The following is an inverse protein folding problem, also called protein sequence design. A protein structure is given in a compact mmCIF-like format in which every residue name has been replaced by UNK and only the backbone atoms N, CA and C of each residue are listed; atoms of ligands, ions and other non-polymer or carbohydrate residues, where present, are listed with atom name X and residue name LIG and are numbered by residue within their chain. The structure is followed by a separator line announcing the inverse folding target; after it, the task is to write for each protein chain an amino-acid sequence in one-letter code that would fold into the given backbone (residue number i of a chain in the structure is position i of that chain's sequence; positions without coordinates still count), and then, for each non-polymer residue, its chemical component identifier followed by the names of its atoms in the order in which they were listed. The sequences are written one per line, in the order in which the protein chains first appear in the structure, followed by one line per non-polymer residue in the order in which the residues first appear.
data_IF_330237905669
#
_entry.id   IF_330237905669
#
_cell.length_a   1.000
_cell.length_b   1.000
_cell.length_c   1.000
_cell.angle_alpha   90.00
_cell.angle_beta   90.00
_cell.angle_gamma   90.00
#
_symmetry.space_group_name_H-M   'P 1'
#
loop_
_entity.id
_entity.type
_entity.pdbx_description
1 polymer ?
#
# COMPACT_ATOMS: atom_id res chain seq x y z
N UNK A 1 61.48 16.69 7.18
CA UNK A 1 60.53 17.30 6.40
C UNK A 1 59.62 15.89 6.11
N UNK A 2 58.35 15.51 7.01
CA UNK A 2 58.07 14.11 6.28
C UNK A 2 56.75 14.98 6.17
N UNK A 3 56.23 14.25 4.86
CA UNK A 3 55.09 14.47 4.29
C UNK A 3 53.88 13.89 4.84
N UNK A 4 52.72 14.23 5.38
CA UNK A 4 52.19 13.83 5.70
C UNK A 4 50.88 13.95 4.35
N UNK A 5 50.40 12.34 4.50
CA UNK A 5 49.58 11.94 3.82
C UNK A 5 47.86 12.49 4.14
N UNK A 6 46.65 12.50 3.62
CA UNK A 6 45.47 13.20 4.15
C UNK A 6 45.15 11.72 4.34
N UNK A 7 43.75 11.34 5.22
CA UNK A 7 43.15 10.63 5.36
C UNK A 7 42.43 10.28 4.20
N UNK A 8 41.86 8.32 3.98
CA UNK A 8 41.15 8.05 2.76
C UNK A 8 39.60 7.97 3.36
N UNK A 9 38.87 8.96 2.56
CA UNK A 9 37.73 9.29 2.98
C UNK A 9 36.57 7.79 3.03
N UNK A 10 36.05 7.22 3.50
CA UNK A 10 35.72 6.25 3.50
C UNK A 10 34.28 6.39 2.68
N UNK A 11 34.09 5.35 2.27
CA UNK A 11 32.84 5.14 0.82
C UNK A 11 31.12 5.28 2.02
N UNK A 12 30.63 6.22 1.66
CA UNK A 12 29.35 6.70 2.04
C UNK A 12 28.06 5.64 2.00
N UNK A 13 27.68 4.71 2.91
CA UNK A 13 26.53 4.04 2.38
C UNK A 13 25.03 4.68 1.98
N UNK A 14 24.44 4.16 1.04
CA UNK A 14 23.17 5.10 0.70
C UNK A 14 22.47 4.88 1.30
N UNK A 15 21.08 5.67 1.81
CA UNK A 15 19.85 5.39 2.15
C UNK A 15 19.12 4.32 2.16
N UNK A 16 18.24 3.69 3.13
CA UNK A 16 17.30 2.36 2.91
C UNK A 16 16.07 3.27 1.54
N UNK A 17 15.92 2.28 1.15
CA UNK A 17 14.62 2.47 0.59
C UNK A 17 13.22 1.88 0.84
N UNK A 18 11.93 2.29 1.33
CA UNK A 18 10.48 2.33 1.93
C UNK A 18 9.61 0.88 1.54
N UNK A 19 9.94 0.70 0.43
CA UNK A 19 9.81 -1.24 -0.58
C UNK A 19 10.93 -1.37 -0.69
N UNK A 20 10.90 -2.82 -0.04
CA UNK A 20 12.81 -3.42 0.52
C UNK A 20 12.94 -3.36 -1.60
N UNK A 21 13.71 -2.76 -2.40
CA UNK A 21 14.06 -2.75 -3.59
C UNK A 21 14.94 -1.25 -3.65
N UNK A 22 16.12 -1.22 -2.81
CA UNK A 22 17.22 -1.23 -3.92
C UNK A 22 18.37 -0.74 -2.91
N UNK A 23 19.18 -1.29 -3.59
CA UNK A 23 20.92 -1.24 -2.67
C UNK A 23 21.37 -1.82 -3.53
N UNK A 24 22.07 -1.35 -4.61
CA UNK A 24 23.72 -1.01 -5.20
C UNK A 24 23.65 -0.24 -6.32
N UNK A 25 24.36 0.70 -6.19
CA UNK A 25 25.35 1.56 -7.32
C UNK A 25 25.07 1.94 -8.69
N UNK A 26 24.88 3.48 -8.07
CA UNK A 26 24.90 4.13 -9.39
C UNK A 26 25.75 4.50 -10.85
N UNK A 27 25.21 4.09 -11.50
CA UNK A 27 25.02 4.05 -13.34
C UNK A 27 24.19 5.12 -13.55
N UNK A 28 25.18 6.23 -14.23
CA UNK A 28 24.72 7.24 -14.64
C UNK A 28 24.13 6.60 -15.79
N UNK A 29 22.32 7.26 -16.09
CA UNK A 29 21.77 7.20 -16.91
C UNK A 29 21.48 7.88 -17.73
N UNK A 30 21.78 8.06 -18.91
CA UNK A 30 21.78 9.33 -19.67
C UNK A 30 20.22 9.68 -20.20
N UNK A 31 19.20 10.44 -20.08
CA UNK A 31 18.37 11.22 -20.38
C UNK A 31 18.26 10.87 -21.91
N UNK A 32 17.94 9.23 -21.84
CA UNK A 32 16.82 9.44 -23.09
C UNK A 32 15.69 9.34 -23.53
N UNK A 33 15.17 10.39 -24.55
CA UNK A 33 13.63 9.97 -24.92
C UNK A 33 13.24 8.83 -24.80
N UNK A 34 12.32 8.52 -24.45
CA UNK A 34 10.99 7.68 -24.25
C UNK A 34 9.37 8.08 -23.65
N UNK A 35 9.41 9.29 -24.03
CA UNK A 35 8.14 10.10 -23.24
C UNK A 35 7.19 9.37 -25.26
N UNK A 36 6.39 8.50 -24.89
CA UNK A 36 5.87 8.03 -26.14
C UNK A 36 5.37 6.43 -26.27
N UNK A 37 3.71 6.53 -26.09
CA UNK A 37 3.07 5.26 -25.71
C UNK A 37 2.83 4.46 -24.28
N UNK A 38 1.65 4.91 -23.77
CA UNK A 38 0.53 3.64 -23.01
C UNK A 38 -0.44 4.39 -22.68
N UNK A 39 -0.90 5.07 -23.48
CA UNK A 39 -2.16 5.47 -23.18
C UNK A 39 -3.36 4.97 -23.93
N UNK A 40 -3.52 3.34 -23.92
CA UNK A 40 -4.42 2.64 -24.74
C UNK A 40 -5.10 1.54 -24.01
N UNK A 41 -6.30 2.27 -22.89
CA UNK A 41 -7.21 0.91 -22.63
C UNK A 41 -7.76 2.07 -21.61
N UNK A 42 -8.66 2.68 -20.68
CA UNK A 42 -10.08 2.81 -21.57
C UNK A 42 -11.12 3.75 -21.78
N UNK A 43 -11.54 4.36 -23.22
CA UNK A 43 -12.09 5.71 -23.12
C UNK A 43 -13.82 5.05 -23.25
N UNK A 44 -14.12 3.95 -22.29
CA UNK A 44 -15.33 3.38 -22.02
C UNK A 44 -16.22 4.39 -21.44
N UNK A 45 -16.62 5.08 -22.49
CA UNK A 45 -17.72 6.15 -22.11
C UNK A 45 -18.69 5.30 -21.26
N UNK A 46 -18.65 6.15 -19.73
CA UNK A 46 -19.60 5.77 -18.50
C UNK A 46 -20.94 5.73 -18.80
N UNK A 47 -21.66 4.31 -19.05
CA UNK A 47 -22.53 3.57 -19.31
C UNK A 47 -23.77 4.90 -18.44
N UNK A 48 -24.89 5.35 -18.84
CA UNK A 48 -25.47 6.14 -18.45
C UNK A 48 -26.27 5.82 -17.41
N UNK A 49 -25.80 4.41 -17.02
CA UNK A 49 -26.55 3.40 -16.09
C UNK A 49 -26.04 3.67 -14.76
N UNK A 50 -25.11 4.50 -14.26
CA UNK A 50 -24.27 4.75 -13.37
C UNK A 50 -25.09 5.97 -12.39
N UNK A 51 -26.24 6.76 -13.37
CA UNK A 51 -26.98 7.39 -12.80
C UNK A 51 -28.81 7.09 -11.54
N UNK A 52 -28.65 5.91 -12.53
CA UNK A 52 -30.00 4.90 -12.23
C UNK A 52 -29.64 3.75 -10.76
N UNK A 53 -28.38 3.99 -10.63
CA UNK A 53 -28.00 2.81 -9.11
C UNK A 53 -28.63 3.56 -7.86
N UNK A 54 -28.08 4.97 -7.70
CA UNK A 54 -28.15 5.92 -7.08
C UNK A 54 -29.85 6.07 -6.44
N UNK A 55 -30.36 6.19 -7.52
CA UNK A 55 -31.99 6.44 -7.53
C UNK A 55 -32.77 4.99 -7.20
N UNK A 56 -32.28 3.80 -7.19
CA UNK A 56 -32.93 2.48 -7.12
C UNK A 56 -32.48 1.58 -5.77
N UNK A 57 -31.79 2.71 -4.38
CA UNK A 57 -31.89 1.78 -3.59
C UNK A 57 -30.51 0.10 -3.48
N UNK A 58 -29.69 0.97 -4.39
CA UNK A 58 -29.08 -0.19 -4.57
C UNK A 58 -28.08 -0.45 -3.30
N UNK A 59 -27.71 -1.67 -3.49
CA UNK A 59 -26.90 -1.35 -1.70
C UNK A 59 -25.96 -0.76 -2.22
N UNK A 60 -25.10 0.13 -0.94
CA UNK A 60 -23.73 1.12 -1.11
C UNK A 60 -22.47 -0.17 -1.39
N UNK A 61 -21.95 0.27 -2.71
CA UNK A 61 -20.85 -0.49 -2.66
C UNK A 61 -19.93 -0.84 -1.91
N UNK A 62 -18.80 -1.77 -1.76
CA UNK A 62 -17.96 -2.28 -0.80
C UNK A 62 -16.95 -1.21 -1.24
N UNK A 63 -16.36 0.11 -0.61
CA UNK A 63 -15.37 0.70 -0.46
C UNK A 63 -14.12 -0.45 -0.54
N UNK A 64 -13.05 0.32 -1.62
CA UNK A 64 -11.79 -0.33 -1.88
C UNK A 64 -10.98 -0.56 -0.24
N UNK A 65 -11.02 -1.71 0.06
CA UNK A 65 -9.71 -1.94 1.53
C UNK A 65 -8.62 -1.64 1.16
N UNK A 66 -7.91 -2.17 -0.22
CA UNK A 66 -6.48 -1.67 -0.04
C UNK A 66 -5.92 -1.25 -1.64
N UNK A 67 -5.18 -0.64 -1.82
CA UNK A 67 -4.50 -0.28 -3.10
C UNK A 67 -3.33 -0.63 -3.00
N UNK A 68 -2.70 -0.88 -4.40
CA UNK A 68 -1.05 -1.90 -4.82
C UNK A 68 -0.66 -0.98 -4.03
N UNK A 69 -0.38 0.47 -4.40
CA UNK A 69 0.95 1.36 -4.21
C UNK A 69 0.62 2.08 -3.47
N UNK A 70 -0.63 3.11 -2.84
CA UNK A 70 -1.05 3.89 -1.74
C UNK A 70 -1.56 3.14 -0.28
N UNK A 71 -2.19 4.15 0.27
CA UNK A 71 -2.87 3.68 1.32
C UNK A 71 -4.55 4.37 1.10
N UNK A 72 -5.23 3.62 1.45
CA UNK A 72 -6.82 3.70 1.38
C UNK A 72 -7.35 4.10 2.71
N UNK A 73 -8.37 5.07 2.78
CA UNK A 73 -9.09 5.72 4.23
C UNK A 73 -9.28 4.56 4.88
N UNK A 74 -9.57 3.48 4.98
CA UNK A 74 -10.30 2.35 5.65
C UNK A 74 -10.60 1.39 6.40
N UNK A 75 -10.71 2.07 7.66
CA UNK A 75 -11.00 1.83 9.07
C UNK A 75 -11.76 0.46 9.19
N UNK A 76 -11.11 -0.29 9.76
CA UNK A 76 -11.98 -1.39 10.13
C UNK A 76 -13.12 -1.64 10.91
N UNK A 77 -14.19 -1.71 10.74
CA UNK A 77 -14.82 -1.99 12.10
C UNK A 77 -14.60 -1.99 14.08
N UNK A 78 -15.56 -1.45 14.70
CA UNK A 78 -14.82 -1.88 16.01
C UNK A 78 -15.13 -3.74 16.31
N UNK A 79 -13.91 -4.25 16.83
CA UNK A 79 -13.73 -5.54 16.81
C UNK A 79 -13.54 -6.63 15.54
N UNK A 80 -13.17 -5.27 14.26
CA UNK A 80 -13.20 -6.60 13.00
C UNK A 80 -11.59 -6.65 12.76
N UNK A 81 -10.94 -7.48 12.73
CA UNK A 81 -9.79 -8.26 12.01
C UNK A 81 -9.72 -8.50 10.80
N UNK A 82 -8.86 -7.78 10.38
CA UNK A 82 -8.55 -7.53 8.84
C UNK A 82 -7.37 -8.54 8.35
N UNK A 83 -7.26 -9.45 7.44
CA UNK A 83 -6.18 -9.90 6.78
C UNK A 83 -5.67 -10.03 5.81
N UNK A 84 -4.60 -9.24 4.88
CA UNK A 84 -4.41 -9.07 3.99
C UNK A 84 -2.81 -9.65 4.04
N UNK A 85 -2.98 -10.23 2.87
CA UNK A 85 -1.44 -10.73 2.25
C UNK A 85 -1.62 -10.19 0.17
N UNK A 86 -0.56 -9.48 0.51
CA UNK A 86 0.14 -8.89 -0.95
C UNK A 86 1.48 -9.21 -1.74
N UNK A 87 1.11 -10.63 -2.25
CA UNK A 87 2.20 -11.01 -2.62
C UNK A 87 2.46 -9.99 -4.51
N UNK A 88 4.28 -9.99 -4.14
CA UNK A 88 4.82 -9.22 -5.29
C UNK A 88 5.48 -10.10 -5.76
N UNK A 89 5.75 -9.53 -7.29
CA UNK A 89 7.10 -9.97 -7.84
C UNK A 89 7.75 -8.75 -8.62
N UNK A 90 8.93 -8.16 -8.48
CA UNK A 90 9.71 -7.48 -9.10
C UNK A 90 10.69 -7.53 -9.41
N UNK A 91 11.28 -6.80 -10.80
CA UNK A 91 12.22 -7.10 -11.45
C UNK A 91 13.13 -5.76 -11.75
N UNK A 92 13.98 -5.44 -11.32
CA UNK A 92 14.98 -4.15 -11.94
C UNK A 92 16.16 -4.88 -12.20
N UNK A 93 16.47 -4.79 -13.56
CA UNK A 93 17.40 -4.98 -14.56
C UNK A 93 17.58 -6.51 -14.11
N UNK A 94 18.97 -7.20 -13.47
CA UNK A 94 19.14 -8.59 -13.24
C UNK A 94 18.76 -9.05 -11.67
N UNK A 95 18.09 -7.89 -10.82
CA UNK A 95 17.74 -8.23 -9.74
C UNK A 95 15.60 -8.21 -10.02
N UNK A 96 15.78 -10.01 -9.10
CA UNK A 96 14.65 -10.38 -8.62
C UNK A 96 13.77 -10.31 -7.34
N UNK A 97 13.02 -9.65 -7.03
CA UNK A 97 11.83 -9.79 -5.46
C UNK A 97 11.12 -10.34 -5.94
N UNK A 98 10.70 -11.57 -4.85
CA UNK A 98 9.48 -12.11 -4.32
C UNK A 98 9.07 -11.43 -2.99
N UNK A 99 8.02 -11.07 -2.86
CA UNK A 99 7.60 -10.89 -0.98
C UNK A 99 6.16 -11.39 -1.19
N UNK A 100 5.98 -12.04 0.05
CA UNK A 100 4.50 -12.14 0.85
C UNK A 100 4.54 -11.26 1.88
N UNK A 101 3.87 -9.87 1.83
CA UNK A 101 3.74 -9.42 3.06
C UNK A 101 2.16 -10.18 3.50
N UNK A 102 2.39 -10.17 5.07
CA UNK A 102 0.81 -10.87 6.11
C UNK A 102 0.76 -9.16 6.43
N UNK A 103 -0.29 -8.57 6.06
CA UNK A 103 -1.03 -7.38 7.35
C UNK A 103 -2.17 -8.31 7.99
N UNK A 104 -2.42 -7.83 9.28
CA UNK A 104 -3.30 -7.91 10.12
C UNK A 104 -3.62 -6.49 10.63
N UNK A 105 -4.92 -6.37 10.53
CA UNK A 105 -5.57 -4.63 11.08
C UNK A 105 -6.69 -5.59 12.49
N UNK A 106 -6.53 -4.49 12.98
CA UNK A 106 -7.66 -4.54 14.06
C UNK A 106 -8.34 -3.45 14.01
N UNK A 107 -9.47 -3.29 13.83
CA UNK A 107 -10.54 -2.25 14.66
C UNK A 107 -10.46 -2.36 15.93
N UNK A 108 -10.10 -1.44 17.17
CA UNK A 108 -10.39 -1.23 18.46
C UNK A 108 -11.52 -0.75 18.48
N UNK A 109 -12.07 0.42 17.41
CA UNK A 109 -12.79 1.36 17.58
C UNK A 109 -13.24 1.61 16.14
N UNK A 110 -14.52 1.57 15.80
CA UNK A 110 -14.97 2.29 14.56
C UNK A 110 -14.32 3.46 14.11
N UNK A 111 -13.32 3.93 14.40
CA UNK A 111 -12.13 4.87 14.19
C UNK A 111 -11.19 4.46 14.74
N UNK A 112 -10.17 3.82 15.35
CA UNK A 112 -9.24 3.51 15.69
C UNK A 112 -8.78 2.27 15.53
N UNK A 113 -7.84 1.81 14.27
CA UNK A 113 -6.93 0.97 14.19
C UNK A 113 -5.96 0.60 14.15
N UNK A 114 -5.22 -1.00 14.96
CA UNK A 114 -3.95 -1.00 15.04
C UNK A 114 -3.49 -2.39 13.88
N UNK A 115 -2.22 -1.78 13.05
CA UNK A 115 -1.86 -3.16 11.91
C UNK A 115 -0.13 -3.72 12.46
N UNK A 116 -0.04 -4.51 11.96
CA UNK A 116 1.19 -5.20 11.88
C UNK A 116 1.23 -5.86 10.42
N UNK A 117 2.93 -5.42 9.70
CA UNK A 117 2.78 -6.11 8.83
C UNK A 117 4.15 -7.21 8.86
N UNK A 118 4.08 -8.35 8.52
CA UNK A 118 4.87 -9.32 8.50
C UNK A 118 5.69 -9.42 6.88
N UNK A 119 7.03 -8.92 6.63
CA UNK A 119 7.38 -8.92 5.09
C UNK A 119 8.28 -10.50 4.98
N UNK A 120 7.67 -11.38 4.68
CA UNK A 120 8.36 -12.60 3.79
C UNK A 120 8.74 -12.25 2.68
N UNK A 121 10.27 -12.18 2.20
CA UNK A 121 11.18 -11.83 1.13
C UNK A 121 12.46 -12.65 0.69
N UNK A 122 12.09 -13.18 -0.71
CA UNK A 122 12.80 -13.67 -1.28
C UNK A 122 13.74 -12.58 -2.19
N UNK A 123 15.24 -12.07 -2.47
CA UNK A 123 16.11 -11.40 -3.32
C UNK A 123 16.78 -12.40 -4.08
N UNK A 124 16.49 -12.40 -5.57
CA UNK A 124 17.56 -12.68 -6.06
C UNK A 124 18.39 -11.85 -6.79
N UNK A 125 19.86 -11.96 -7.14
CA UNK A 125 20.74 -11.38 -7.81
C UNK A 125 21.69 -11.94 -8.48
N UNK A 126 22.94 -11.92 -9.66
CA UNK A 126 23.59 -12.28 -9.54
C UNK A 126 24.78 -13.08 -8.90
N UNK A 127 24.79 -12.84 -8.14
CA UNK A 127 25.85 -13.48 -7.05
C UNK A 127 25.16 -14.36 -5.45
N UNK A 128 24.08 -14.32 -5.51
CA UNK A 128 22.98 -15.84 -4.86
C UNK A 128 21.56 -14.73 -4.60
N UNK A 129 21.02 -15.46 -3.90
CA UNK A 129 19.51 -15.61 -2.86
C UNK A 129 19.44 -15.24 -1.65
N UNK A 130 18.56 -14.25 -1.35
CA UNK A 130 18.78 -14.23 0.52
C UNK A 130 17.05 -14.39 0.50
N UNK A 131 17.02 -15.20 1.57
CA UNK A 131 15.45 -14.97 1.59
C UNK A 131 14.95 -15.33 3.45
N UNK A 132 13.80 -14.69 3.73
CA UNK A 132 13.61 -13.84 4.82
C UNK A 132 12.63 -13.33 4.77
N UNK A 133 12.56 -13.23 6.68
CA UNK A 133 11.66 -12.06 7.07
C UNK A 133 12.13 -10.33 6.98
N UNK A 134 11.88 -9.43 6.36
CA UNK A 134 11.92 -7.95 6.12
C UNK A 134 12.04 -7.81 7.82
N UNK A 135 11.30 -6.15 7.41
CA UNK A 135 11.53 -5.06 8.57
C UNK A 135 10.01 -5.86 9.01
N UNK A 136 9.64 -6.11 10.30
CA UNK A 136 8.21 -5.98 10.83
C UNK A 136 7.60 -4.53 11.00
N UNK A 137 6.19 -4.26 10.76
CA UNK A 137 5.73 -2.94 10.92
C UNK A 137 4.11 -2.66 11.88
N UNK A 138 4.67 -1.78 12.46
CA UNK A 138 3.16 -2.02 13.39
C UNK A 138 3.16 -0.31 13.49
N UNK A 139 1.56 -0.30 13.09
CA UNK A 139 0.88 0.99 12.63
C UNK A 139 -0.46 1.24 13.51
N UNK A 140 -0.67 2.66 13.54
CA UNK A 140 -2.31 2.92 14.33
C UNK A 140 -2.86 3.90 13.11
N UNK A 141 -3.70 3.27 13.12
CA UNK A 141 -4.77 4.77 11.99
C UNK A 141 -5.81 5.03 12.91
N UNK A 142 -5.79 6.42 12.17
CA UNK A 142 -7.34 7.15 13.21
C UNK A 142 -8.05 7.72 12.10
N UNK A 143 -9.48 6.99 12.26
CA UNK A 143 -10.35 7.80 11.20
C UNK A 143 -10.81 9.29 11.71
N UNK A 144 -10.58 10.36 10.77
CA UNK A 144 -11.42 11.90 10.90
C UNK A 144 -12.29 12.15 10.72
N UNK A 145 -12.82 11.91 9.37
CA UNK A 145 -14.19 11.73 8.87
C UNK A 145 -14.40 10.38 7.66
N UNK A 146 -15.45 9.90 8.40
CA UNK A 146 -15.98 8.77 7.60
C UNK A 146 -16.62 9.23 6.56
N UNK A 147 -16.57 8.36 5.52
CA UNK A 147 -17.28 8.51 4.07
C UNK A 147 -18.79 8.78 3.68
N UNK A 148 -19.22 8.81 4.71
CA UNK A 148 -20.68 8.88 4.60
C UNK A 148 -21.91 9.88 3.70
N UNK A 149 -22.21 10.96 3.82
CA UNK A 149 -23.14 11.79 2.81
C UNK A 149 -22.34 12.63 1.80
N UNK A 150 -21.12 13.10 2.27
CA UNK A 150 -20.45 13.54 1.98
C UNK A 150 -19.24 12.71 0.87
N UNK A 151 -18.93 11.76 0.77
CA UNK A 151 -18.50 10.59 0.23
C UNK A 151 -17.19 10.79 -0.11
N UNK A 152 -16.85 11.33 1.21
CA UNK A 152 -15.31 11.36 1.43
C UNK A 152 -14.94 10.92 2.97
N UNK A 153 -13.52 10.39 2.29
CA UNK A 153 -12.99 9.62 4.23
C UNK A 153 -11.16 10.20 4.20
N UNK A 154 -11.15 10.24 5.70
CA UNK A 154 -10.04 11.03 5.72
C UNK A 154 -9.56 10.26 6.98
N UNK A 155 -7.98 9.66 6.96
CA UNK A 155 -7.67 9.07 7.85
C UNK A 155 -5.88 9.50 8.18
N UNK A 156 -6.05 9.63 9.00
CA UNK A 156 -4.08 9.85 9.40
C UNK A 156 -3.24 8.65 10.46
N UNK A 157 -2.17 8.24 10.43
CA UNK A 157 -1.88 7.31 11.08
C UNK A 157 -0.25 7.68 11.47
N UNK A 158 0.00 6.66 11.89
CA UNK A 158 1.83 6.56 12.17
C UNK A 158 2.07 5.03 12.18
N UNK A 159 2.96 4.68 11.23
CA UNK A 159 3.73 3.52 11.13
C UNK A 159 5.05 3.46 11.93
N UNK A 160 5.23 2.54 12.05
CA UNK A 160 6.66 1.95 12.96
C UNK A 160 7.44 0.48 12.61
N UNK A 161 8.63 0.95 11.29
CA UNK A 161 9.57 -0.27 10.90
C UNK A 161 10.42 -0.47 11.96
N UNK A 162 10.67 -1.68 12.51
CA UNK A 162 11.58 -2.57 13.35
C UNK A 162 12.34 -3.01 12.78
N UNK A 163 13.74 -3.43 13.03
CA UNK A 163 14.38 -4.27 12.45
C UNK A 163 14.34 -5.49 12.53
N UNK A 164 14.08 -6.41 11.94
CA UNK A 164 13.91 -7.89 11.79
C UNK A 164 14.41 -8.66 10.91
N UNK A 165 14.71 -10.19 11.19
CA UNK A 165 14.98 -11.31 10.33
C UNK A 165 16.27 -10.81 9.85
N UNK A 166 16.79 -11.10 8.14
CA UNK A 166 17.94 -10.68 7.74
C UNK A 166 18.22 -9.12 7.66
N UNK A 167 19.48 -8.56 7.84
CA UNK A 167 19.82 -7.42 7.67
C UNK A 167 19.88 -6.98 6.39
N UNK A 168 20.22 -7.98 5.47
CA UNK A 168 20.15 -7.75 3.44
C UNK A 168 18.39 -7.86 3.13
N UNK A 169 17.43 -7.72 3.93
CA UNK A 169 16.12 -7.91 3.96
C UNK A 169 15.31 -6.29 4.02
N UNK A 170 15.95 -5.67 5.13
CA UNK A 170 15.33 -4.73 5.77
C UNK A 170 16.63 -3.62 6.21
N UNK A 171 16.14 -2.32 6.74
CA UNK A 171 16.42 -1.33 7.06
C UNK A 171 17.69 -2.11 8.70
N UNK A 172 18.54 -1.69 8.66
CA UNK A 172 19.60 -1.52 9.89
C UNK A 172 18.76 -1.01 11.25
N UNK A 173 17.75 0.00 11.12
CA UNK A 173 17.74 0.65 12.11
C UNK A 173 15.85 1.01 12.29
N UNK A 174 15.72 1.53 13.16
CA UNK A 174 14.16 2.04 13.23
C UNK A 174 13.80 2.90 11.89
N UNK A 175 12.29 2.65 11.42
CA UNK A 175 12.09 3.77 10.93
C UNK A 175 10.65 4.47 11.35
N UNK A 176 9.74 5.71 11.06
CA UNK A 176 8.74 6.19 11.79
C UNK A 176 7.52 6.56 10.40
N UNK A 177 6.48 6.77 10.47
CA UNK A 177 5.65 6.74 8.87
C UNK A 177 4.82 7.65 9.46
N UNK A 178 4.55 9.27 9.54
CA UNK A 178 3.37 9.83 9.68
C UNK A 178 2.46 9.44 8.05
N UNK A 179 1.69 9.46 8.03
CA UNK A 179 0.88 9.24 6.71
C UNK A 179 -0.44 9.94 7.38
N UNK A 180 -0.87 10.39 5.76
CA UNK A 180 -2.64 10.50 5.92
C UNK A 180 -3.12 10.42 4.30
N UNK A 181 -4.45 9.54 4.48
CA UNK A 181 -5.05 9.58 3.30
C UNK A 181 -6.20 9.96 3.20
N UNK A 182 -6.79 9.93 1.89
CA UNK A 182 -7.96 10.67 1.72
C UNK A 182 -8.67 9.69 0.49
N UNK A 183 -9.81 9.88 0.30
CA UNK A 183 -10.43 9.16 -0.49
C UNK A 183 -11.78 9.86 -1.12
N UNK A 184 -12.33 10.25 -1.95
CA UNK A 184 -13.21 10.72 -2.76
C UNK A 184 -14.33 10.47 -3.84
N UNK A 185 -15.39 10.14 -3.53
CA UNK A 185 -16.38 9.68 -4.45
C UNK A 185 -16.46 11.19 -5.57
N UNK A 186 -16.52 10.82 -6.57
CA UNK A 186 -17.29 11.89 -7.48
C UNK A 186 -18.05 11.01 -8.89
N UNK A 187 -18.82 11.14 -8.68
CA UNK A 187 -20.18 10.35 -9.78
C UNK A 187 -19.57 9.19 -10.13
N UNK A 188 -19.61 8.63 -9.13
CA UNK A 188 -19.50 6.76 -9.49
C UNK A 188 -17.91 6.32 -9.13
N UNK A 189 -17.20 7.55 -9.53
CA UNK A 189 -15.72 7.27 -9.42
C UNK A 189 -14.97 7.43 -7.90
N UNK A 190 -13.69 6.90 -7.77
CA UNK A 190 -13.51 6.85 -6.45
C UNK A 190 -12.01 7.89 -6.73
N UNK A 191 -11.36 8.55 -5.71
CA UNK A 191 -10.12 9.44 -6.35
C UNK A 191 -9.39 8.89 -5.05
N UNK A 192 -8.40 8.36 -4.29
CA UNK A 192 -7.60 8.13 -3.19
C UNK A 192 -6.16 9.31 -3.45
N UNK A 193 -6.11 9.72 -2.25
CA UNK A 193 -5.04 10.43 -2.18
C UNK A 193 -3.72 10.36 -0.71
N UNK A 194 -2.80 9.55 -1.02
CA UNK A 194 -1.89 9.82 0.37
C UNK A 194 -0.72 10.21 0.21
N UNK A 195 -0.35 10.47 1.74
CA UNK A 195 0.88 11.28 1.72
C UNK A 195 1.43 10.87 2.98
N UNK A 196 2.81 10.45 2.66
CA UNK A 196 3.44 10.11 3.96
C UNK A 196 5.38 10.78 3.65
N UNK A 197 5.69 10.36 5.02
CA UNK A 197 7.27 11.09 5.11
C UNK A 197 7.60 10.17 6.38
N UNK A 198 8.74 9.32 5.63
CA UNK A 198 9.75 8.38 6.35
C UNK A 198 11.00 8.93 7.09
N UNK A 199 10.95 8.86 8.63
CA UNK A 199 11.95 9.70 9.40
C UNK A 199 13.10 7.90 9.07
N UNK A 200 14.14 7.48 8.67
CA UNK A 200 15.05 6.80 9.34
C UNK A 200 15.68 6.86 10.07
N UNK A 201 15.85 6.21 11.53
CA UNK A 201 16.70 6.55 12.54
C UNK A 201 17.81 5.38 12.24
N UNK A 202 18.78 6.15 12.30
CA UNK A 202 20.38 5.54 12.21
C UNK A 202 20.73 4.51 13.25
N UNK A 203 21.32 3.50 12.85
CA UNK A 203 21.66 2.57 13.72
C UNK A 203 23.24 3.07 14.85
N UNK A 204 24.19 3.95 14.18
CA UNK A 204 25.16 4.42 15.11
C UNK A 204 24.73 5.91 15.25
N UNK A 205 24.75 6.79 16.23
CA UNK A 205 24.52 7.93 16.69
C UNK A 205 25.30 8.89 16.20
N UNK A 206 26.46 8.41 15.07
CA UNK A 206 27.11 9.51 14.06
C UNK A 206 26.50 9.52 12.62
N UNK A 207 25.88 9.39 11.97
CA UNK A 207 24.59 9.37 10.89
C UNK A 207 23.43 10.46 11.70
N UNK A 208 23.61 10.90 10.00
CA UNK A 208 21.92 12.10 10.49
C UNK A 208 21.04 11.31 10.02
N UNK A 209 19.19 11.41 10.78
CA UNK A 209 18.38 10.83 9.87
C UNK A 209 17.98 11.05 8.92
N UNK A 210 17.58 10.47 7.93
CA UNK A 210 16.82 10.61 6.90
C UNK A 210 15.09 10.61 6.35
N UNK A 211 15.18 11.73 5.67
CA UNK A 211 13.70 11.88 5.49
C UNK A 211 13.42 11.47 4.15
N UNK A 212 12.65 10.58 3.55
CA UNK A 212 11.89 10.19 2.48
C UNK A 212 10.56 10.55 2.33
N UNK A 213 9.78 11.17 1.91
CA UNK A 213 8.60 12.09 1.90
C UNK A 213 8.00 10.87 0.45
N UNK A 214 6.53 11.18 0.69
CA UNK A 214 5.94 10.11 -0.08
C UNK A 214 4.13 10.58 -0.80
N UNK A 215 4.26 10.32 -1.91
CA UNK A 215 2.52 10.63 -1.87
C UNK A 215 2.48 9.72 -3.15
N UNK A 216 1.05 8.68 -2.99
CA UNK A 216 0.31 8.30 -4.10
C UNK A 216 -0.98 8.31 -4.71
N UNK A 217 -1.96 8.47 -5.60
CA UNK A 217 -2.33 8.50 -6.32
C UNK A 217 -3.55 7.97 -6.74
N UNK A 218 -4.57 7.21 -6.62
CA UNK A 218 -5.36 6.37 -7.06
C UNK A 218 -6.52 6.69 -7.56
N UNK A 219 -6.83 6.18 -9.05
CA UNK A 219 -8.09 6.50 -9.76
C UNK A 219 -8.69 4.60 -9.79
N UNK A 220 -10.19 5.22 -9.23
CA UNK A 220 -10.92 3.78 -9.03
C UNK A 220 -12.07 3.46 -9.67
N UNK A 221 -12.34 3.01 -10.03
CA UNK A 221 -14.00 2.84 -11.14
C UNK A 221 -14.63 1.78 -10.66
N UNK A 222 -15.63 1.63 -9.37
CA UNK A 222 -16.63 1.05 -9.05
C UNK A 222 -17.86 0.11 -9.94
N UNK A 223 -17.46 -1.26 -10.43
CA UNK A 223 -18.36 -1.65 -11.35
C UNK A 223 -18.92 -2.85 -11.07
N UNK A 224 -19.56 -2.95 -10.13
CA UNK A 224 -20.36 -4.24 -10.00
C UNK A 224 -19.44 -4.78 -8.65
N UNK A 225 -18.84 -6.06 -8.41
CA UNK A 225 -18.31 -6.77 -7.46
C UNK A 225 -16.22 -6.02 -8.28
N UNK A 226 -16.60 -5.73 -9.24
CA UNK A 226 -15.36 -5.58 -9.85
C UNK A 226 -14.79 -3.76 -9.62
N UNK A 227 -13.82 -3.64 -9.66
CA UNK A 227 -12.88 -2.39 -9.64
C UNK A 227 -11.70 -1.77 -10.39
N UNK A 228 -11.65 -1.55 -11.54
CA UNK A 228 -10.46 -1.17 -12.25
C UNK A 228 -9.76 -0.25 -12.05
N UNK A 229 -8.60 -0.41 -11.69
CA UNK A 229 -7.67 0.70 -10.73
C UNK A 229 -6.05 1.44 -11.54
N UNK A 230 -6.02 2.33 -11.21
CA UNK A 230 -4.80 3.08 -11.90
C UNK A 230 -4.59 3.64 -11.12
N UNK A 231 -3.21 3.43 -10.35
CA UNK A 231 -2.33 4.15 -9.20
C UNK A 231 -0.80 4.87 -9.65
N UNK A 232 -0.49 5.66 -9.81
CA UNK A 232 0.60 6.71 -9.57
C UNK A 232 0.90 6.70 -8.28
N UNK A 233 2.36 6.41 -7.62
CA UNK A 233 2.90 6.50 -6.72
C UNK A 233 4.58 7.39 -6.67
N UNK A 234 5.07 7.87 -6.03
CA UNK A 234 6.22 9.05 -5.89
C UNK A 234 7.03 9.07 -4.62
N UNK A 235 8.19 8.95 -4.45
CA UNK A 235 9.07 9.17 -3.62
C UNK A 235 10.12 10.45 -3.79
N UNK A 236 9.24 11.23 -2.96
CA UNK A 236 10.21 12.75 -3.03
C UNK A 236 11.71 13.30 -2.52
N UNK A 237 12.74 11.78 -2.41
CA UNK A 237 13.87 12.64 -1.86
C UNK A 237 15.19 12.34 -3.04
N UNK A 238 16.40 12.26 -2.61
CA UNK A 238 17.52 12.68 -3.43
C UNK A 238 17.59 11.47 -4.71
N UNK A 239 16.90 10.69 -4.53
CA UNK A 239 16.84 9.94 -5.58
C UNK A 239 15.16 9.19 -5.88
N UNK A 240 14.61 10.86 -6.21
CA UNK A 240 13.36 10.28 -6.58
C UNK A 240 12.72 9.80 -7.48
N UNK A 241 11.56 8.89 -7.15
CA UNK A 241 11.03 7.64 -7.94
C UNK A 241 9.75 7.88 -8.48
N UNK A 242 9.00 6.82 -9.18
CA UNK A 242 7.94 7.29 -9.52
C UNK A 242 7.77 5.66 -10.52
N UNK A 243 6.26 5.33 -9.87
CA UNK A 243 5.58 3.91 -10.21
C UNK A 243 4.42 4.37 -10.68
N UNK A 244 4.01 3.24 -11.74
CA UNK A 244 2.40 3.41 -12.30
C UNK A 244 2.05 2.13 -12.16
N UNK A 245 0.94 2.03 -11.30
CA UNK A 245 0.35 0.30 -11.62
C UNK A 245 -1.40 0.47 -11.94
N UNK A 246 -1.13 -0.27 -12.94
CA UNK A 246 -2.71 -0.61 -13.03
C UNK A 246 -3.58 -2.10 -13.10
N UNK A 247 -4.52 -1.99 -12.57
CA UNK A 247 -4.82 -3.31 -11.94
C UNK A 247 -6.39 -3.58 -12.08
N UNK A 248 -6.88 -4.87 -11.06
CA UNK A 248 -8.19 -4.74 -10.94
C UNK A 248 -8.54 -5.06 -9.48
N UNK A 249 -9.33 -4.74 -8.76
CA UNK A 249 -10.09 -5.20 -7.38
C UNK A 249 -11.37 -6.25 -7.73
N UNK A 250 -11.64 -7.08 -7.06
CA UNK A 250 -12.64 -8.20 -7.31
C UNK A 250 -13.28 -8.38 -5.77
N UNK A 251 -14.53 -7.92 -5.60
CA UNK A 251 -15.63 -8.32 -4.24
C UNK A 251 -16.20 -9.68 -4.99
N UNK A 252 -15.53 -11.16 -5.08
CA UNK A 252 -16.53 -11.98 -4.93
C UNK A 252 -17.59 -12.64 -3.66
N UNK A 253 -17.53 -11.77 -2.45
CA UNK A 253 -18.39 -12.35 -1.71
C UNK A 253 -17.78 -11.24 -0.25
N UNK A 254 -18.65 -10.98 0.25
CA UNK A 254 -18.61 -9.74 1.96
C UNK A 254 -17.79 -10.30 2.21
N UNK A 255 -16.96 -9.86 2.90
CA UNK A 255 -15.33 -9.17 3.15
C UNK A 255 -14.35 -10.11 2.57
N UNK A 256 -14.61 -10.39 1.40
CA UNK A 256 -13.47 -10.46 0.58
C UNK A 256 -12.85 -9.86 -0.50
N UNK A 257 -11.80 -9.12 -0.62
CA UNK A 257 -11.16 -8.83 -1.62
C UNK A 257 -10.02 -9.46 -2.20
N UNK A 258 -10.14 -9.40 -3.72
CA UNK A 258 -9.02 -9.99 -4.71
C UNK A 258 -8.68 -8.88 -5.64
N UNK A 259 -6.88 -8.69 -5.51
CA UNK A 259 -6.41 -7.26 -6.22
C UNK A 259 -5.57 -8.31 -7.41
N UNK A 260 -5.14 -7.62 -8.54
CA UNK A 260 -4.27 -8.21 -9.66
C UNK A 260 -3.89 -6.70 -9.80
N UNK A 261 -2.41 -6.59 -10.31
CA UNK A 261 -2.11 -4.99 -10.74
C UNK A 261 -0.83 -5.33 -11.22
N UNK A 262 -0.26 -4.76 -12.81
CA UNK A 262 0.95 -4.65 -13.12
C UNK A 262 1.36 -2.91 -12.71
N UNK A 263 2.57 -3.31 -12.58
CA UNK A 263 3.59 -1.84 -11.80
C UNK A 263 4.47 -1.57 -13.07
N UNK A 264 4.57 -0.25 -13.57
CA UNK A 264 5.88 0.32 -14.00
C UNK A 264 6.31 0.85 -13.33
N UNK A 265 8.10 1.27 -13.37
CA UNK A 265 8.30 2.08 -13.05
C UNK A 265 9.07 2.74 -14.36
N UNK A 266 8.85 4.44 -13.82
CA UNK A 266 8.56 5.50 -14.78
C UNK A 266 9.93 6.33 -14.80
N UNK A 267 10.10 6.33 -13.52
CA UNK A 267 11.22 7.09 -12.63
C UNK A 267 12.14 6.44 -11.62
N UNK A 268 13.56 6.94 -11.53
CA UNK A 268 14.01 6.82 -10.38
C UNK A 268 14.54 5.54 -9.82
N UNK A 269 14.95 5.10 -8.74
CA UNK A 269 14.82 3.25 -8.37
C UNK A 269 13.88 3.09 -8.01
N UNK A 270 12.99 2.69 -9.07
CA UNK A 270 11.51 2.12 -8.95
C UNK A 270 11.95 0.47 -9.54
N UNK A 271 10.84 -0.61 -9.79
CA UNK A 271 11.34 -1.80 -10.28
C UNK A 271 10.82 -1.42 -11.75
N UNK A 272 11.69 -2.20 -12.47
CA UNK A 272 11.63 -1.64 -14.17
C UNK A 272 9.86 -2.54 -14.75
N UNK A 273 9.58 -3.51 -13.38
CA UNK A 273 7.98 -3.46 -13.74
C UNK A 273 7.67 -5.20 -12.53
N UNK A 274 6.93 -4.67 -12.40
CA UNK A 274 6.13 -5.61 -11.02
C UNK A 274 4.65 -6.44 -11.56
N UNK A 275 4.28 -7.08 -10.82
CA UNK A 275 3.49 -7.87 -10.62
C UNK A 275 3.02 -8.15 -9.12
N UNK A 276 1.99 -7.37 -8.57
CA UNK A 276 1.17 -7.32 -7.37
C UNK A 276 -0.22 -7.82 -7.53
N UNK A 277 -0.52 -8.62 -6.61
CA UNK A 277 -1.36 -9.27 -6.13
C UNK A 277 -2.18 -9.21 -4.78
N UNK A 278 -3.32 -9.24 -5.05
CA UNK A 278 -3.54 -8.62 -2.99
C UNK A 278 -5.02 -9.65 -2.52
N UNK A 279 -5.18 -10.16 -1.66
CA UNK A 279 -5.87 -10.66 -1.09
C UNK A 279 -6.25 -10.44 0.40
N UNK A 280 -7.53 -10.28 0.58
CA UNK A 280 -7.78 -9.52 1.67
C UNK A 280 -9.16 -10.13 2.46
N UNK A 281 -9.12 -10.16 3.30
CA UNK A 281 -10.45 -10.98 3.95
C UNK A 281 -10.97 -10.34 5.67
N UNK A 282 -11.88 -10.26 5.69
CA UNK A 282 -12.68 -9.39 6.95
C UNK A 282 -13.05 -10.26 7.79
N UNK A 283 -12.98 -10.75 8.86
CA UNK A 283 -13.88 -11.40 10.35
C UNK A 283 -13.43 -10.14 11.30
N UNK A 284 -15.41 -10.54 11.52
CA UNK A 284 -15.61 -10.14 12.58
C UNK A 284 -15.05 -10.87 14.47
N UNK A 285 -14.07 -10.46 14.72
CA UNK A 285 -13.89 -10.62 16.38
C UNK A 285 -15.62 -10.69 17.41
N UNK A 286 -15.93 -11.64 16.96
CA UNK A 286 -17.83 -11.49 17.84
C UNK A 286 -17.22 -11.73 19.46
N UNK A 287 -17.97 -10.71 20.08
CA UNK A 287 -18.70 -10.52 21.28
C UNK A 287 -20.13 -11.55 21.10
N UNK A 288 -19.58 -12.88 21.37
CA UNK A 288 -20.26 -14.69 21.39
C UNK A 288 -22.06 -13.95 21.55
N UNK A 289 -22.93 -14.00 20.66
CA UNK A 289 -24.33 -14.22 21.05
C UNK A 289 -24.58 -15.01 19.70
N UNK A 290 -24.68 -15.81 19.87
CA UNK A 290 -25.69 -16.82 18.67
C UNK A 290 -26.61 -16.68 19.57
N UNK A 291 -27.66 -15.60 19.69
CA UNK A 291 -29.03 -16.25 19.53
C UNK A 291 -29.89 -16.20 18.14
N UNK A 292 -29.36 -17.84 18.11
CA UNK A 292 -30.42 -18.56 16.75
C UNK A 292 -31.89 -17.86 16.87
N UNK A 293 -31.92 -16.87 15.83
CA UNK A 293 -33.64 -16.27 15.43
C UNK A 293 -34.68 -17.60 15.20
N UNK A 294 -34.65 -17.69 16.73
CA UNK A 294 -36.16 -18.36 16.98
C UNK A 294 -37.24 -17.37 15.92
N UNK A 295 -37.68 -18.01 14.82
CA UNK A 295 -38.70 -17.90 14.26
C UNK A 295 -40.20 -18.19 15.03
N UNK A 296 -40.40 -17.09 16.14
CA UNK A 296 -41.60 -17.14 16.26
C UNK A 296 -42.67 -16.53 15.76
N UNK A 297 -43.61 -17.33 14.95
CA UNK A 297 -44.43 -17.03 14.13
C UNK A 297 -45.78 -16.57 15.33
N UNK A 298 -45.88 -15.70 15.50
CA UNK A 298 -46.95 -15.19 16.39
C UNK A 298 -48.50 -14.84 15.59
N UNK A 299 -48.82 -15.75 15.09
CA UNK A 299 -50.79 -15.44 14.33
C UNK A 299 -51.32 -14.35 15.38
N UNK A 300 -51.22 -13.09 13.83
CA UNK A 300 -52.55 -12.25 14.05
C UNK A 300 -54.05 -13.58 14.09
N UNK A 301 -54.61 -12.83 14.73
CA UNK A 301 -56.23 -12.39 15.01
C UNK A 301 -57.46 -12.93 15.93
N UNK A 302 -58.39 -12.78 16.23
CA UNK A 302 -59.05 -11.36 14.90
C UNK A 302 -59.37 -9.86 15.84
#
# INVERSE_FOLDING_TARGET
MSAVRPPRGRPRRPPAARNPAAATGARRARPGSALGLLLAASTAAAPPELERAEAAGEPARPPVEELFLGEAPFPQEALELQVTSAPAWERDGRRVRFGVPLLLELGITDRLQVGAELPLELVRHDRGATAGLGAVRAEAMVNLVDGGALGLALSAGLEAALPAGARELGPTGYALEPFVSLDKAIGGVHVALSASAEVRLPAARRDAAELSPGVALAVILPVGPVAPTVELAAELDEAASLALASGVLWHPAPGLELGAALELGLAGETPDVGLLLLVTREIELAGGGDEPLEHGSRSRSP
#
